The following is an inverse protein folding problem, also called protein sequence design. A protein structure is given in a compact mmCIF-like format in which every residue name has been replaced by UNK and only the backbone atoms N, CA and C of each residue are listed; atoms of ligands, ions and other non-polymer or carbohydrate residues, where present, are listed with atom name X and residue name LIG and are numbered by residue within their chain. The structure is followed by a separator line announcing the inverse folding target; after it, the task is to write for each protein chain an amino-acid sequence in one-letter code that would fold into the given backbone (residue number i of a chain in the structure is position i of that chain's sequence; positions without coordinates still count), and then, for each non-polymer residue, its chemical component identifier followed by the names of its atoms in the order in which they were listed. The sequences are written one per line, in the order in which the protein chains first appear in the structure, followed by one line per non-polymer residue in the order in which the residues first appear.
data_IF_796693692811
#
_entry.id   IF_796693692811
#
_cell.length_a   1.000
_cell.length_b   1.000
_cell.length_c   1.000
_cell.angle_alpha   90.00
_cell.angle_beta   90.00
_cell.angle_gamma   90.00
#
_symmetry.space_group_name_H-M   'P 1'
#
loop_
_entity.id
_entity.type
_entity.pdbx_description
1 polymer ?
#
# COMPACT_ATOMS: atom_id res chain seq x y z
N UNK A 1 0.96 22.26 -0.39
CA UNK A 1 0.58 21.01 0.22
C UNK A 1 -0.46 20.33 -0.45
N UNK A 2 -0.47 19.25 -1.06
CA UNK A 2 -1.12 18.64 -2.02
C UNK A 2 -1.73 17.58 -1.97
N UNK A 3 -1.66 17.07 -0.97
CA UNK A 3 -2.75 15.87 0.36
C UNK A 3 -3.48 17.11 1.23
N UNK A 4 -4.94 16.92 1.72
CA UNK A 4 -5.18 18.15 2.07
C UNK A 4 -5.87 17.65 3.39
N UNK A 5 -5.98 16.38 3.92
CA UNK A 5 -6.72 15.55 4.95
C UNK A 5 -5.93 14.69 5.56
N UNK A 6 -5.30 14.53 7.01
CA UNK A 6 -4.90 13.57 7.71
C UNK A 6 -5.59 12.36 7.09
N UNK A 7 -4.68 11.10 7.70
CA UNK A 7 -5.12 9.83 7.75
C UNK A 7 -4.89 9.02 6.63
N UNK A 8 -6.00 8.07 5.96
CA UNK A 8 -5.48 6.76 4.76
C UNK A 8 -7.00 6.90 4.37
N UNK A 9 -7.17 6.41 3.20
CA UNK A 9 -8.34 5.94 2.55
C UNK A 9 -9.42 4.70 3.51
N UNK A 10 -10.92 4.81 3.86
CA UNK A 10 -11.23 4.08 4.69
C UNK A 10 -11.09 2.78 4.51
N UNK A 11 -10.76 1.37 5.90
CA UNK A 11 -10.34 -0.05 5.58
C UNK A 11 -9.28 -0.15 4.70
N UNK A 12 -8.35 0.74 4.79
CA UNK A 12 -7.18 0.26 3.70
C UNK A 12 -6.47 -0.38 5.01
N UNK A 13 -5.37 -1.18 4.50
CA UNK A 13 -4.14 -1.82 4.78
C UNK A 13 -2.85 -1.36 5.04
N UNK A 14 -2.15 -1.07 5.97
CA UNK A 14 -0.88 -0.54 5.77
C UNK A 14 -0.11 -1.98 5.25
N UNK A 15 0.78 -1.09 3.88
CA UNK A 15 1.68 -1.97 3.21
C UNK A 15 3.14 -1.33 3.34
N UNK A 16 3.76 -1.54 4.16
CA UNK A 16 4.85 -0.33 4.43
C UNK A 16 6.01 -0.68 3.46
N UNK A 17 6.62 0.37 2.99
CA UNK A 17 7.39 0.56 2.18
C UNK A 17 8.75 0.00 2.95
N UNK A 18 9.15 -0.33 4.14
CA UNK A 18 10.44 -0.68 4.81
C UNK A 18 10.25 -2.34 4.65
N UNK A 19 8.99 -2.83 4.25
CA UNK A 19 9.35 -4.30 3.89
C UNK A 19 9.33 -4.19 2.63
N UNK A 20 9.28 -3.54 1.37
CA UNK A 20 9.60 -4.23 0.12
C UNK A 20 10.81 -4.66 -0.44
N UNK A 21 11.99 -4.29 0.76
CA UNK A 21 13.49 -5.26 -0.01
C UNK A 21 14.04 -5.40 1.38
N UNK A 22 15.00 -6.19 1.37
CA UNK A 22 15.78 -6.83 2.48
C UNK A 22 17.04 -5.74 2.91
N UNK A 23 15.99 -4.69 4.31
CA UNK A 23 17.25 -3.85 4.80
C UNK A 23 17.29 -2.96 3.93
N UNK A 24 18.78 -2.68 3.94
CA UNK A 24 19.81 -1.55 3.39
C UNK A 24 20.20 -2.87 1.51
N UNK A 25 19.57 -4.14 1.40
CA UNK A 25 19.51 -4.11 0.22
C UNK A 25 18.66 -3.30 -0.84
N UNK A 26 19.38 -3.49 -2.02
CA UNK A 26 18.28 -3.49 -3.27
C UNK A 26 17.92 -4.23 -3.73
N UNK A 27 17.40 -5.74 -3.19
CA UNK A 27 17.31 -6.46 -3.63
C UNK A 27 15.65 -6.65 -2.85
N UNK A 28 14.80 -7.01 -4.09
CA UNK A 28 13.27 -7.81 -3.35
C UNK A 28 13.36 -8.85 -2.70
N UNK A 29 12.40 -9.45 -1.75
CA UNK A 29 11.86 -10.76 -1.34
C UNK A 29 11.58 -11.64 -2.37
N UNK A 30 11.56 -13.03 -2.06
CA UNK A 30 10.98 -13.82 -2.69
C UNK A 30 9.66 -13.54 -2.40
N UNK A 31 8.42 -14.56 -3.08
CA UNK A 31 6.53 -14.43 -3.25
C UNK A 31 6.33 -15.08 -1.94
N UNK A 32 7.22 -16.18 -1.39
CA UNK A 32 6.76 -16.65 -0.07
C UNK A 32 6.90 -15.74 1.14
N UNK A 33 8.05 -14.82 1.12
CA UNK A 33 8.55 -13.48 2.37
C UNK A 33 7.80 -12.55 2.11
N UNK A 34 7.08 -11.93 0.88
CA UNK A 34 5.70 -10.96 0.42
C UNK A 34 4.40 -11.59 1.20
N UNK A 35 4.12 -12.62 0.87
CA UNK A 35 2.91 -13.64 1.19
C UNK A 35 3.01 -13.20 3.09
N UNK A 36 4.41 -13.67 3.41
CA UNK A 36 4.42 -13.82 5.68
C UNK A 36 4.11 -12.13 5.43
N UNK A 37 4.72 -11.14 4.76
CA UNK A 37 4.67 -9.85 5.47
C UNK A 37 3.52 -9.49 5.23
N UNK A 38 2.41 -9.67 4.41
CA UNK A 38 1.24 -9.65 4.33
C UNK A 38 -0.02 -9.91 5.83
N UNK A 39 0.23 -11.43 5.58
CA UNK A 39 -0.22 -12.17 6.71
C UNK A 39 -0.23 -11.44 8.31
N UNK A 40 1.59 -10.74 8.29
CA UNK A 40 1.67 -10.55 9.41
C UNK A 40 1.42 -9.06 9.62
N UNK A 41 0.85 -8.19 8.59
CA UNK A 41 0.35 -6.86 8.36
C UNK A 41 -1.36 -7.15 8.58
N UNK A 42 -1.98 -8.11 8.83
CA UNK A 42 -3.10 -8.14 8.53
C UNK A 42 -4.19 -8.09 7.27
N UNK A 43 -3.38 -8.54 6.14
CA UNK A 43 -4.14 -9.08 4.70
C UNK A 43 -3.53 -9.83 4.12
N UNK A 44 -4.20 -10.25 2.72
CA UNK A 44 -3.66 -11.31 1.88
C UNK A 44 -3.20 -11.14 0.81
N UNK A 45 -1.90 -11.10 0.55
CA UNK A 45 -1.15 -10.77 -1.03
C UNK A 45 -1.22 -11.34 -1.85
N UNK A 46 -2.09 -12.35 -2.03
CA UNK A 46 -2.90 -12.84 -3.23
C UNK A 46 -4.55 -12.36 -3.35
N UNK A 47 -4.82 -11.82 -2.52
CA UNK A 47 -6.30 -11.26 -3.03
C UNK A 47 -6.51 -9.74 -3.95
N UNK A 48 -7.59 -9.91 -4.55
CA UNK A 48 -7.41 -8.23 -5.27
C UNK A 48 -7.63 -7.10 -4.80
N UNK A 49 -6.69 -6.52 -5.16
CA UNK A 49 -5.93 -5.38 -4.50
C UNK A 49 -5.50 -4.11 -5.33
N UNK A 50 -6.13 -2.83 -4.46
CA UNK A 50 -5.62 -1.74 -4.82
C UNK A 50 -4.48 -1.20 -4.15
N UNK A 51 -3.74 -0.71 -4.93
CA UNK A 51 -2.37 -0.22 -4.07
C UNK A 51 -2.54 1.58 -3.99
N UNK A 52 -2.11 2.24 -3.18
CA UNK A 52 -1.68 4.17 -3.34
C UNK A 52 -0.98 4.38 -2.12
N UNK A 53 -0.89 5.39 -2.72
CA UNK A 53 0.43 6.06 -1.62
C UNK A 53 0.09 7.52 -1.49
N UNK A 54 0.45 8.43 -1.60
CA UNK A 54 0.43 10.15 -1.44
C UNK A 54 -0.33 10.57 -2.41
N UNK A 55 1.15 10.12 -3.71
CA UNK A 55 1.20 10.81 -5.07
C UNK A 55 1.42 9.98 -6.74
N UNK A 56 0.89 8.80 -6.02
CA UNK A 56 1.33 7.62 -6.82
C UNK A 56 2.16 6.79 -7.26
N UNK A 57 3.58 7.27 -6.98
CA UNK A 57 4.83 7.36 -7.68
C UNK A 57 4.99 6.23 -6.27
N UNK A 58 5.26 6.09 -5.22
CA UNK A 58 5.66 4.42 -4.40
C UNK A 58 4.64 3.61 -4.56
N UNK A 59 3.37 3.54 -4.93
CA UNK A 59 2.04 2.48 -5.01
C UNK A 59 3.02 2.11 -6.28
N UNK A 60 3.56 2.42 -7.13
CA UNK A 60 4.17 1.74 -7.93
C UNK A 60 4.94 0.40 -7.55
N UNK A 61 5.91 0.69 -6.62
CA UNK A 61 6.77 -0.48 -5.72
C UNK A 61 5.60 -1.74 -5.52
N UNK A 62 4.45 -1.39 -4.41
CA UNK A 62 3.73 -2.07 -4.35
C UNK A 62 3.16 -2.83 -5.10
N UNK A 63 2.48 -1.99 -6.22
CA UNK A 63 2.10 -2.87 -7.59
C UNK A 63 2.86 -4.34 -8.02
N UNK A 64 4.07 -3.80 -8.02
CA UNK A 64 5.33 -4.55 -8.63
C UNK A 64 5.26 -5.80 -8.04
N UNK A 65 5.84 -5.60 -6.78
CA UNK A 65 5.73 -6.56 -6.18
C UNK A 65 4.88 -7.62 -5.78
N UNK A 66 3.36 -6.95 -5.48
CA UNK A 66 2.37 -7.57 -5.61
C UNK A 66 2.11 -8.75 -6.80
N UNK A 67 1.86 -7.69 -7.96
CA UNK A 67 1.25 -8.39 -9.60
C UNK A 67 2.59 -9.28 -10.13
N UNK A 68 3.59 -8.55 -10.20
CA UNK A 68 5.54 -9.29 -10.28
C UNK A 68 5.85 -10.37 -9.44
N UNK A 69 6.01 -10.71 -8.34
CA UNK A 69 6.41 -11.25 -7.62
C UNK A 69 5.98 -12.21 -7.08
N UNK A 70 4.99 -11.83 -6.23
CA UNK A 70 3.62 -12.64 -5.83
C UNK A 70 2.74 -13.23 -6.81
N UNK A 71 3.08 -12.69 -8.03
CA UNK A 71 1.84 -13.35 -9.20
C UNK A 71 0.28 -13.13 -9.21
N UNK A 72 -0.15 -11.58 -8.38
CA UNK A 72 -1.32 -12.16 -8.06
C UNK A 72 -1.93 -10.60 -9.47
N UNK A 73 -2.72 -11.79 -10.54
CA UNK A 73 -3.46 -10.99 -11.48
C UNK A 73 -4.31 -9.74 -11.43
N UNK A 74 -5.07 -9.61 -9.96
CA UNK A 74 -5.73 -8.57 -9.63
C UNK A 74 -5.54 -7.49 -8.86
N UNK A 75 -4.50 -7.19 -9.10
CA UNK A 75 -3.72 -5.95 -8.56
C UNK A 75 -3.45 -4.63 -9.68
N UNK A 76 -4.48 -3.65 -8.72
CA UNK A 76 -4.79 -2.04 -9.40
C UNK A 76 -3.70 -1.33 -8.54
N UNK A 77 -3.52 -0.11 -9.49
CA UNK A 77 -2.87 0.38 -9.23
C UNK A 77 -3.82 2.23 -8.93
N UNK A 78 -4.07 2.77 -8.18
CA UNK A 78 -4.65 4.00 -7.64
C UNK A 78 -3.88 5.16 -8.20
N UNK A 79 -3.27 5.99 -9.30
CA UNK A 79 -2.26 6.98 -9.43
C UNK A 79 -3.04 8.16 -8.98
N UNK A 80 -4.64 8.36 -8.62
CA UNK A 80 -4.97 9.82 -7.83
C UNK A 80 -4.55 10.07 -6.50
N UNK A 81 -4.58 8.51 -6.07
CA UNK A 81 -3.75 7.95 -4.81
C UNK A 81 -4.71 9.45 -3.60
N UNK A 82 -3.67 9.66 -2.38
CA UNK A 82 -4.33 10.77 -1.74
C UNK A 82 -4.90 12.04 -1.55
N UNK A 83 -3.54 12.62 -2.97
CA UNK A 83 -3.71 13.84 -3.18
C UNK A 83 -5.12 13.84 -4.06
N UNK A 84 -5.42 13.24 -4.96
CA UNK A 84 -6.97 12.98 -5.76
C UNK A 84 -8.31 12.79 -4.85
N UNK A 85 -7.90 11.60 -3.76
CA UNK A 85 -8.93 11.37 -2.54
C UNK A 85 -9.23 12.40 -1.63
N UNK A 86 -8.02 13.70 -1.12
CA UNK A 86 -8.67 14.56 -0.29
C UNK A 86 -8.66 15.46 -0.93
N UNK A 87 -8.64 15.66 -2.48
CA UNK A 87 -8.80 17.00 -3.19
C UNK A 87 -10.58 16.98 -3.67
N UNK A 88 -10.75 15.56 -3.60
CA UNK A 88 -12.30 15.23 -3.70
C UNK A 88 -12.89 15.30 -2.02
N UNK A 89 -12.50 16.06 -1.27
CA UNK A 89 -13.26 15.70 0.03
C UNK A 89 -13.57 14.35 0.55
N UNK A 90 -13.19 13.64 -0.21
CA UNK A 90 -13.52 11.82 0.38
C UNK A 90 -12.81 11.59 2.02
N UNK A 91 -14.06 10.44 2.78
CA UNK A 91 -13.79 10.32 3.84
C UNK A 91 -12.12 10.26 4.27
N UNK A 92 -11.42 10.35 5.31
CA UNK A 92 -10.35 9.69 5.83
C UNK A 92 -10.75 9.06 7.07
N UNK A 93 -9.68 7.88 7.37
CA UNK A 93 -9.42 7.42 8.45
C UNK A 93 -8.34 7.63 9.10
N UNK A 94 -8.35 8.00 10.53
CA UNK A 94 -7.17 8.28 11.25
C UNK A 94 -6.34 7.38 12.66
N UNK A 95 -5.16 6.93 12.69
CA UNK A 95 -5.56 6.15 13.78
C UNK A 95 -6.09 6.48 14.98
N UNK A 96 -7.29 6.65 15.85
CA UNK A 96 -7.02 6.91 17.17
C UNK A 96 -6.41 6.06 18.23
N UNK A 97 -5.24 6.70 19.14
CA UNK A 97 -4.49 6.54 20.44
C UNK A 97 -5.80 6.91 21.49
N UNK A 98 -6.58 5.69 21.52
CA UNK A 98 -7.39 5.74 22.87
C UNK A 98 -6.22 5.75 24.06
N UNK A 99 -6.69 7.11 24.91
CA UNK A 99 -5.74 7.26 25.86
C UNK A 99 -6.52 5.95 27.32
#
# INVERSE_FOLDING_TARGET
NYVFAPGHIPSAKLFAMTTFTKGKSSRFFDAETYKKVGQAMGWDATKPTIVYCNSGQLSGGGWFILSQIVGNKNVKLYDGSMNIWTLKKKPTETFQLNN
#
